data_IF_177998714017
#
_entry.id   IF_177998714017
#
_cell.length_a   1.000
_cell.length_b   1.000
_cell.length_c   1.000
_cell.angle_alpha   90.00
_cell.angle_beta   90.00
_cell.angle_gamma   90.00
#
_symmetry.space_group_name_H-M   'P 1'
#
loop_
_entity.id
_entity.type
_entity.pdbx_description
1 polymer ?
#
# COMPACT_ATOMS: atom_id res chain seq x y z
N UNK A 1 13.78 -3.70 -0.75
CA UNK A 1 15.04 -2.85 -0.87
C UNK A 1 14.71 -1.39 -1.25
N UNK A 2 15.12 -0.65 -0.54
CA UNK A 2 15.07 1.64 -0.76
C UNK A 2 16.48 1.37 -0.93
N UNK A 3 16.61 2.32 -2.19
CA UNK A 3 18.03 2.92 -2.70
C UNK A 3 18.16 4.24 -2.75
N UNK A 4 19.27 4.54 -2.94
CA UNK A 4 19.32 5.84 -2.46
C UNK A 4 18.93 6.83 -1.20
N UNK A 5 18.92 6.24 -0.27
CA UNK A 5 18.69 7.24 1.15
C UNK A 5 19.74 8.02 1.48
N UNK A 6 19.51 9.31 1.72
CA UNK A 6 20.42 9.95 2.05
C UNK A 6 21.07 9.69 3.47
N UNK A 7 22.31 10.08 3.89
CA UNK A 7 23.02 9.46 4.82
C UNK A 7 22.68 10.19 6.84
N UNK A 8 21.85 11.17 5.85
CA UNK A 8 20.96 11.73 7.73
C UNK A 8 19.25 11.10 7.51
N UNK A 9 18.92 10.58 6.84
CA UNK A 9 17.97 9.82 7.18
C UNK A 9 17.57 9.38 8.20
N UNK A 10 16.16 9.99 7.97
CA UNK A 10 15.07 9.11 9.59
C UNK A 10 14.39 8.10 9.13
N UNK A 11 14.17 6.78 9.68
CA UNK A 11 12.77 5.90 9.93
C UNK A 11 12.39 6.34 11.25
N UNK A 12 11.08 6.65 10.85
CA UNK A 12 9.77 6.38 11.83
C UNK A 12 9.18 5.12 11.57
N UNK A 13 9.06 4.49 12.77
CA UNK A 13 8.24 3.18 12.50
C UNK A 13 7.19 3.83 13.28
N UNK A 14 5.83 3.44 13.26
CA UNK A 14 4.54 3.57 13.66
C UNK A 14 3.87 2.27 13.42
N UNK A 15 3.45 1.80 14.85
CA UNK A 15 2.51 0.37 14.68
C UNK A 15 1.39 0.73 15.28
N UNK A 16 0.44 -0.04 14.72
CA UNK A 16 -0.73 0.03 15.00
C UNK A 16 -1.73 -1.50 14.96
N UNK A 17 -2.46 -1.82 16.23
CA UNK A 17 -3.16 -3.07 16.67
C UNK A 17 -4.36 -2.97 15.62
N UNK A 18 -4.36 -4.22 14.78
CA UNK A 18 -5.83 -4.02 13.88
C UNK A 18 -6.51 -5.51 14.47
N UNK A 19 -7.71 -4.92 14.78
CA UNK A 19 -9.14 -5.49 15.25
C UNK A 19 -9.79 -6.09 13.52
N UNK A 20 -10.67 -7.06 14.34
CA UNK A 20 -11.61 -7.61 12.67
C UNK A 20 -12.72 -6.41 12.90
N UNK A 21 -13.16 -5.81 13.91
CA UNK A 21 -14.06 -5.49 14.59
C UNK A 21 -14.77 -3.66 14.27
N UNK A 22 -12.81 -3.06 14.13
CA UNK A 22 -13.43 -1.46 14.14
C UNK A 22 -12.95 -1.17 12.99
N UNK A 23 -13.56 0.07 12.63
CA UNK A 23 -13.25 1.19 12.21
C UNK A 23 -11.71 1.79 11.72
N UNK A 24 -11.16 1.88 12.66
CA UNK A 24 -9.57 2.63 12.76
C UNK A 24 -9.01 1.54 13.34
N UNK A 25 -8.13 1.78 13.11
CA UNK A 25 -6.50 0.77 13.81
C UNK A 25 -5.93 1.48 14.65
N UNK A 26 -5.40 0.87 15.95
CA UNK A 26 -5.79 1.56 17.56
C UNK A 26 -4.44 1.99 17.08
N UNK A 27 -3.88 3.01 17.61
CA UNK A 27 -2.04 3.23 17.36
C UNK A 27 -1.45 2.61 19.04
N UNK A 28 -0.60 1.67 18.79
CA UNK A 28 0.24 1.47 19.62
C UNK A 28 1.36 1.75 20.08
N UNK A 29 2.00 2.34 19.23
CA UNK A 29 3.28 3.57 19.25
C UNK A 29 4.16 3.69 18.59
N UNK A 30 5.33 4.35 18.62
CA UNK A 30 6.55 4.40 17.71
C UNK A 30 8.01 4.58 17.66
N UNK A 31 8.62 4.39 17.32
CA UNK A 31 10.08 4.71 17.76
C UNK A 31 10.70 5.49 16.44
N UNK A 32 11.84 5.84 16.50
CA UNK A 32 12.50 6.44 15.26
C UNK A 32 14.40 5.92 15.58
N UNK A 33 14.70 5.86 14.34
CA UNK A 33 16.13 5.88 13.63
C UNK A 33 16.67 6.38 13.22
N UNK A 34 18.02 7.47 13.15
CA UNK A 34 18.13 8.23 12.87
C UNK A 34 19.82 8.08 12.12
N UNK A 35 20.37 7.23 12.32
CA UNK A 35 21.30 6.24 11.59
C UNK A 35 21.34 5.15 10.89
N UNK A 36 20.59 4.79 9.61
CA UNK A 36 20.06 4.22 9.21
C UNK A 36 21.13 2.72 8.63
N UNK A 37 22.37 3.31 8.39
CA UNK A 37 23.62 2.79 7.92
C UNK A 37 24.14 1.64 8.51
N UNK A 38 24.01 0.01 7.83
CA UNK A 38 23.85 -1.14 8.37
C UNK A 38 24.13 -1.21 9.98
N UNK A 39 22.04 -0.33 10.38
CA UNK A 39 22.15 -0.26 11.40
C UNK A 39 21.53 -1.74 12.08
N UNK A 40 21.80 -2.08 13.26
CA UNK A 40 21.05 -2.99 14.12
C UNK A 40 20.71 -2.34 15.21
N UNK A 41 20.00 -2.99 16.01
CA UNK A 41 18.92 -2.77 17.19
C UNK A 41 19.58 -2.97 18.18
N UNK A 42 19.58 -2.07 18.96
CA UNK A 42 19.52 -2.94 20.72
C UNK A 42 19.45 -4.29 21.25
N UNK A 43 20.12 -5.16 22.10
CA UNK A 43 19.54 -6.35 22.41
C UNK A 43 18.68 -6.56 22.99
N UNK A 44 18.20 -5.62 23.60
CA UNK A 44 16.31 -5.85 23.84
C UNK A 44 15.56 -4.96 22.72
N UNK A 45 15.54 -4.83 21.83
CA UNK A 45 15.04 -4.01 20.88
C UNK A 45 15.10 -2.30 20.64
N UNK A 46 14.18 -1.80 20.00
CA UNK A 46 13.56 -0.27 20.07
C UNK A 46 12.75 -0.55 21.47
N UNK A 47 12.79 0.24 22.18
CA UNK A 47 11.64 0.62 22.92
C UNK A 47 10.03 1.14 22.44
N UNK A 48 8.97 0.47 21.93
CA UNK A 48 7.60 1.10 21.54
C UNK A 48 7.40 2.22 22.43
N UNK A 49 7.19 3.43 21.93
CA UNK A 49 6.43 4.38 22.92
C UNK A 49 5.13 4.93 22.07
N UNK A 50 4.35 4.92 23.17
CA UNK A 50 2.55 4.63 22.79
C UNK A 50 2.74 6.55 23.40
N UNK A 51 0.93 6.28 23.24
CA UNK A 51 0.95 7.65 23.77
C UNK A 51 0.92 8.42 24.89
N UNK A 52 1.29 9.33 25.54
CA UNK A 52 1.71 9.76 26.64
C UNK A 52 2.66 9.21 27.74
N UNK A 53 3.93 8.88 26.54
CA UNK A 53 5.17 8.00 26.90
C UNK A 53 5.08 6.58 27.20
N UNK A 54 4.00 6.27 27.54
CA UNK A 54 3.70 4.70 27.63
C UNK A 54 4.63 4.00 27.18
N UNK A 55 5.26 3.05 28.11
CA UNK A 55 6.38 1.74 27.47
C UNK A 55 5.47 0.87 26.84
N UNK A 56 5.41 0.36 25.42
CA UNK A 56 4.04 -0.48 24.83
C UNK A 56 4.97 -1.37 24.07
N UNK A 57 6.15 -2.12 24.89
CA UNK A 57 6.71 -3.50 24.71
C UNK A 57 8.10 -2.96 23.87
N UNK A 58 8.54 -3.88 22.97
CA UNK A 58 10.22 -4.01 22.03
C UNK A 58 9.82 -4.36 20.61
N UNK A 59 10.42 -3.70 19.85
CA UNK A 59 10.76 -3.93 17.89
C UNK A 59 12.07 -4.07 17.83
N UNK A 60 12.17 -5.10 17.45
CA UNK A 60 13.66 -5.69 16.78
C UNK A 60 13.84 -5.54 14.94
N UNK A 61 14.64 -4.42 14.81
CA UNK A 61 14.79 -4.46 13.39
C UNK A 61 16.08 -4.36 13.11
N UNK A 62 16.83 -4.61 11.96
CA UNK A 62 18.20 -4.51 11.54
C UNK A 62 17.96 -3.95 9.86
N UNK A 63 18.52 -3.43 9.41
CA UNK A 63 18.99 -2.89 8.35
C UNK A 63 20.77 -2.80 7.68
N UNK A 64 20.40 -3.73 6.88
CA UNK A 64 21.57 -4.12 5.74
C UNK A 64 21.45 -2.84 4.72
N UNK A 65 22.87 -2.39 4.66
CA UNK A 65 22.79 -1.31 3.78
C UNK A 65 24.32 -1.36 3.06
N UNK A 66 23.81 -1.47 1.38
CA UNK A 66 24.69 -1.20 0.46
C UNK A 66 25.02 0.30 -0.10
N UNK A 67 26.48 0.37 -0.19
CA UNK A 67 26.74 1.73 -1.10
C UNK A 67 25.92 1.92 -2.76
N UNK A 68 24.93 3.19 -2.65
CA UNK A 68 24.60 2.88 -4.43
C UNK A 68 25.82 2.78 -5.15
N UNK A 69 25.25 1.92 -6.24
CA UNK A 69 26.35 1.74 -7.54
C UNK A 69 26.21 2.89 -8.36
N UNK A 70 27.28 3.50 -9.60
CA UNK A 70 26.71 4.19 -11.02
C UNK A 70 25.13 4.16 -11.22
N UNK A 71 25.01 2.69 -11.36
CA UNK A 71 23.95 2.66 -12.18
C UNK A 71 22.77 3.21 -10.97
N UNK A 72 22.58 2.96 -9.93
CA UNK A 72 21.96 3.39 -9.16
C UNK A 72 21.66 4.87 -8.45
N UNK A 73 23.00 5.83 -8.62
CA UNK A 73 22.74 7.24 -8.30
C UNK A 73 22.11 7.88 -9.11
N UNK A 74 21.76 7.36 -10.37
CA UNK A 74 21.20 8.72 -10.95
C UNK A 74 19.77 8.76 -10.85
N UNK A 75 18.83 7.76 -10.03
CA UNK A 75 18.00 7.26 -9.49
C UNK A 75 17.74 8.43 -8.61
N UNK A 76 16.18 8.83 -8.06
CA UNK A 76 16.02 9.49 -7.17
C UNK A 76 15.91 8.97 -5.60
N UNK A 77 16.35 9.87 -4.66
CA UNK A 77 16.34 9.56 -3.51
C UNK A 77 14.85 8.57 -2.89
N UNK A 78 15.20 7.92 -1.92
CA UNK A 78 14.39 7.20 -1.74
C UNK A 78 13.03 6.05 -2.90
N UNK A 79 14.40 5.21 -3.56
CA UNK A 79 13.49 5.01 -4.87
C UNK A 79 13.54 3.36 -4.17
N UNK A 80 12.49 2.70 -4.09
CA UNK A 80 12.60 1.19 -3.94
C UNK A 80 12.74 0.23 -4.98
N UNK A 81 12.96 -0.88 -4.31
CA UNK A 81 13.57 -2.03 -5.39
C UNK A 81 12.14 -2.34 -5.68
N UNK A 82 11.57 -2.35 -6.96
CA UNK A 82 10.11 -3.12 -7.08
C UNK A 82 10.46 -5.04 -7.05
N UNK A 83 9.79 -5.11 -6.13
CA UNK A 83 8.23 -5.75 -6.69
C UNK A 83 7.28 -5.09 -6.09
N UNK A 84 6.26 -5.25 -7.30
CA UNK A 84 4.76 -4.72 -6.25
C UNK A 84 4.32 -5.42 -5.58
N UNK A 85 4.20 -5.66 -3.76
CA UNK A 85 3.83 -6.23 -3.12
C UNK A 85 2.20 -5.86 -3.54
N UNK A 86 1.73 -7.32 -3.22
CA UNK A 86 0.52 -7.02 -3.63
C UNK A 86 -0.55 -7.65 -2.05
N UNK A 87 -1.26 -7.50 -1.53
CA UNK A 87 -2.69 -8.12 -0.79
C UNK A 87 -3.53 -8.20 -1.63
N UNK A 88 -4.28 -9.12 -1.27
CA UNK A 88 -5.58 -9.62 -1.77
C UNK A 88 -6.31 -9.95 -0.82
N UNK A 89 -8.04 -9.29 -0.68
CA UNK A 89 -8.66 -9.14 0.52
C UNK A 89 -10.27 -9.78 -0.70
N UNK A 90 -10.71 -10.94 0.53
CA UNK A 90 -11.94 -10.96 0.00
C UNK A 90 -12.91 -10.21 0.84
N UNK A 91 -13.75 -9.97 0.21
CA UNK A 91 -15.12 -9.69 1.08
C UNK A 91 -16.59 -10.26 0.64
N UNK A 92 -17.38 -11.51 2.03
CA UNK A 92 -17.78 -12.19 0.99
C UNK A 92 -19.41 -10.88 1.41
N UNK A 93 -19.27 -9.89 2.01
CA UNK A 93 -20.56 -8.87 2.38
C UNK A 93 -20.56 -8.32 1.46
N UNK A 94 -19.52 -7.79 0.30
CA UNK A 94 -19.91 -7.21 -1.17
C UNK A 94 -20.32 -7.80 -1.83
N UNK A 95 -19.92 -9.17 -2.21
CA UNK A 95 -20.51 -10.00 -2.84
C UNK A 95 -21.90 -10.38 -2.86
N UNK A 96 -22.47 -10.39 -1.78
CA UNK A 96 -23.84 -10.33 -0.90
C UNK A 96 -24.36 -9.10 -1.56
N UNK A 97 -24.06 -8.11 -1.65
CA UNK A 97 -24.20 -6.70 -1.74
C UNK A 97 -24.74 -6.20 -2.88
N UNK A 98 -23.95 -6.72 -3.68
CA UNK A 98 -23.79 -6.06 -5.32
C UNK A 98 -24.49 -7.52 -6.59
N UNK A 99 -25.01 -7.95 -5.86
CA UNK A 99 -26.19 -8.99 -6.42
C UNK A 99 -25.46 -10.33 -7.23
N UNK A 100 -24.05 -10.22 -7.25
CA UNK A 100 -23.30 -10.90 -7.89
C UNK A 100 -23.17 -12.17 -7.23
N UNK A 101 -23.96 -12.91 -7.83
CA UNK A 101 -24.31 -14.60 -7.04
C UNK A 101 -23.64 -15.30 -5.80
N UNK A 102 -24.50 -14.92 -4.90
CA UNK A 102 -24.73 -15.78 -3.17
C UNK A 102 -22.91 -16.07 -3.11
N UNK A 103 -22.44 -17.38 -3.95
CA UNK A 103 -21.16 -17.72 -4.17
C UNK A 103 -19.96 -17.05 -4.74
N UNK A 104 -20.03 -16.18 -5.12
CA UNK A 104 -18.96 -14.92 -5.58
C UNK A 104 -18.44 -13.94 -4.38
N UNK A 105 -17.36 -14.79 -4.43
CA UNK A 105 -16.30 -13.84 -3.69
C UNK A 105 -15.51 -12.84 -4.71
N UNK A 106 -16.39 -11.23 -3.43
CA UNK A 106 -15.46 -10.52 -4.33
C UNK A 106 -14.08 -10.47 -3.80
N UNK A 107 -12.97 -10.13 -4.96
CA UNK A 107 -11.33 -10.18 -4.66
C UNK A 107 -11.56 -8.94 -5.05
N UNK A 108 -10.62 -8.36 -4.04
CA UNK A 108 -9.91 -6.55 -4.40
C UNK A 108 -8.43 -7.09 -4.34
N UNK A 109 -7.13 -6.63 -5.28
CA UNK A 109 -5.90 -6.44 -4.81
C UNK A 109 -5.71 -5.18 -4.34
N UNK A 110 -4.88 -4.64 -3.52
CA UNK A 110 -4.19 -3.57 -3.22
C UNK A 110 -2.85 -3.92 -3.67
N UNK A 111 -2.46 -3.74 -4.68
CA UNK A 111 -0.81 -3.51 -5.62
C UNK A 111 -0.67 -2.24 -5.53
N UNK A 112 1.11 -2.14 -4.79
CA UNK A 112 1.98 -1.07 -3.94
C UNK A 112 2.44 -0.40 -5.72
N UNK A 113 2.31 0.39 -6.56
CA UNK A 113 3.10 0.63 -7.54
C UNK A 113 4.18 1.97 -7.17
N UNK A 114 5.11 1.55 -7.37
CA UNK A 114 6.66 2.37 -6.73
C UNK A 114 7.36 2.67 -8.41
N UNK A 115 8.33 4.08 -8.02
CA UNK A 115 9.30 4.68 -9.24
C UNK A 115 8.16 5.40 -10.48
N UNK A 116 6.39 5.25 -10.02
CA UNK A 116 6.01 6.19 -11.02
C UNK A 116 6.59 7.35 -11.45
N UNK A 117 7.29 8.22 -10.51
CA UNK A 117 8.04 9.65 -10.66
C UNK A 117 9.08 9.31 -11.98
N UNK A 118 9.78 8.39 -11.74
CA UNK A 118 11.08 7.84 -12.79
C UNK A 118 10.35 7.92 -14.11
N UNK A 119 8.92 7.22 -14.52
CA UNK A 119 8.47 6.19 -16.07
C UNK A 119 7.57 8.01 -15.97
N UNK A 120 7.22 8.59 -14.83
CA UNK A 120 6.18 9.86 -15.28
C UNK A 120 7.04 10.91 -14.98
N UNK A 121 7.70 11.62 -15.74
CA UNK A 121 8.02 13.28 -15.53
C UNK A 121 6.85 13.72 -15.07
N UNK A 122 7.51 14.69 -14.24
CA UNK A 122 6.33 15.67 -13.81
C UNK A 122 5.78 17.19 -14.57
N UNK A 123 6.31 16.92 -15.73
CA UNK A 123 5.82 17.93 -16.88
C UNK A 123 5.19 17.13 -17.60
N UNK A 124 4.95 15.68 -17.74
CA UNK A 124 4.33 14.75 -18.54
C UNK A 124 2.69 14.75 -17.59
N UNK A 125 2.37 15.58 -16.95
CA UNK A 125 1.00 15.03 -16.60
C UNK A 125 0.25 14.39 -17.76
N UNK A 126 -0.01 13.20 -17.22
CA UNK A 126 -1.34 12.41 -18.04
C UNK A 126 -2.49 13.31 -18.25
N UNK A 127 -3.15 13.01 -19.26
CA UNK A 127 -4.58 13.57 -19.29
C UNK A 127 -5.32 12.67 -19.78
N UNK A 128 -5.53 11.18 -19.10
CA UNK A 128 -6.48 10.49 -18.88
C UNK A 128 -7.55 11.02 -18.45
N UNK A 129 -7.73 11.79 -17.30
CA UNK A 129 -8.71 12.80 -16.56
C UNK A 129 -9.10 13.63 -17.25
N UNK A 130 -8.80 14.71 -18.79
CA UNK A 130 -9.10 15.50 -19.04
C UNK A 130 -10.28 15.52 -19.89
N UNK A 131 -10.79 14.33 -20.62
CA UNK A 131 -12.00 14.48 -21.28
C UNK A 131 -12.66 13.42 -20.69
N UNK A 132 -12.63 12.29 -19.57
CA UNK A 132 -13.66 11.46 -19.16
C UNK A 132 -14.33 12.03 -17.93
N UNK A 133 -15.52 12.20 -18.31
CA UNK A 133 -16.24 12.87 -17.28
C UNK A 133 -16.00 12.16 -15.88
N UNK A 134 -16.63 11.00 -15.91
CA UNK A 134 -16.43 10.08 -14.76
C UNK A 134 -14.97 10.22 -13.59
N UNK A 135 -14.14 10.37 -14.46
CA UNK A 135 -12.63 10.80 -13.95
C UNK A 135 -12.97 11.84 -13.13
N UNK A 136 -13.16 12.90 -13.68
CA UNK A 136 -13.23 14.63 -13.66
C UNK A 136 -14.31 14.54 -12.37
N UNK A 137 -15.46 13.80 -11.83
CA UNK A 137 -15.95 13.69 -11.23
C UNK A 137 -15.71 13.29 -9.70
N UNK A 138 -14.31 12.48 -10.10
CA UNK A 138 -14.10 11.39 -8.79
C UNK A 138 -12.80 12.60 -8.61
N UNK A 139 -11.74 12.52 -9.49
CA UNK A 139 -10.50 13.49 -9.51
C UNK A 139 -10.33 15.04 -9.83
N UNK A 140 -11.56 15.86 -10.22
CA UNK A 140 -11.59 16.85 -10.82
C UNK A 140 -11.22 17.88 -9.64
N UNK A 141 -11.14 19.08 -9.54
CA UNK A 141 -10.99 20.29 -8.69
C UNK A 141 -12.19 20.84 -8.44
N UNK A 142 -13.09 20.05 -7.53
CA UNK A 142 -14.78 20.67 -6.90
C UNK A 142 -14.99 20.56 -5.86
N UNK A 143 -16.00 20.88 -4.85
CA UNK A 143 -16.53 20.14 -3.62
C UNK A 143 -17.12 18.88 -4.28
N UNK A 144 -17.54 18.75 -5.49
CA UNK A 144 -18.20 17.24 -5.63
C UNK A 144 -17.08 16.33 -5.95
N UNK A 145 -16.10 16.35 -6.27
CA UNK A 145 -14.94 15.50 -6.66
C UNK A 145 -14.41 15.40 -5.32
N UNK A 146 -14.02 16.06 -4.46
CA UNK A 146 -13.92 15.80 -2.85
C UNK A 146 -14.19 15.27 -2.22
N UNK A 147 -16.26 15.00 -2.41
CA UNK A 147 -17.25 14.72 -1.75
C UNK A 147 -17.30 13.11 -2.82
N UNK A 148 -16.76 12.46 -3.94
CA UNK A 148 -17.05 11.16 -4.27
C UNK A 148 -15.93 10.83 -3.94
N UNK A 149 -14.41 11.24 -4.25
CA UNK A 149 -13.01 10.90 -3.59
C UNK A 149 -13.22 10.18 -2.41
N UNK A 150 -14.10 11.32 -1.31
CA UNK A 150 -14.08 10.51 0.41
C UNK A 150 -15.36 9.29 0.31
N UNK A 151 -15.95 9.10 -0.04
CA UNK A 151 -16.98 8.66 -0.53
C UNK A 151 -16.75 6.81 -0.84
N UNK A 152 -15.66 7.37 -1.96
CA UNK A 152 -14.81 5.95 -2.82
C UNK A 152 -14.17 5.93 -1.49
N UNK A 153 -12.87 6.08 -1.35
CA UNK A 153 -12.11 6.04 -0.36
C UNK A 153 -13.15 5.35 1.16
N UNK A 154 -13.96 5.72 1.45
CA UNK A 154 -14.43 5.14 2.63
C UNK A 154 -15.06 3.42 2.58
N UNK A 155 -15.42 3.36 1.00
CA UNK A 155 -16.04 2.36 0.26
C UNK A 155 -14.98 1.30 0.26
N UNK A 156 -13.99 2.02 -0.02
CA UNK A 156 -12.74 0.87 -0.51
C UNK A 156 -12.01 0.52 0.94
N UNK A 157 -12.45 1.58 2.12
CA UNK A 157 -11.24 0.91 3.21
C UNK A 157 -12.68 -0.23 4.03
N UNK A 158 -13.91 -0.36 3.12
CA UNK A 158 -15.05 -1.38 3.93
C UNK A 158 -14.63 -2.77 3.07
N UNK A 159 -14.29 -2.94 1.64
CA UNK A 159 -14.06 -3.57 0.63
C UNK A 159 -12.43 -4.21 1.33
N UNK A 160 -11.45 -3.09 1.79
CA UNK A 160 -10.35 -3.87 2.21
C UNK A 160 -10.20 -4.35 3.56
N UNK A 161 -11.31 -4.24 4.34
CA UNK A 161 -11.78 -4.24 5.43
C UNK A 161 -11.73 -5.47 5.98
N UNK A 162 -10.54 -5.74 6.62
CA UNK A 162 -10.76 -6.91 8.11
C UNK A 162 -11.28 -8.41 7.49
N UNK A 163 -10.29 -9.06 7.34
CA UNK A 163 -10.39 -10.53 7.93
C UNK A 163 -9.05 -11.02 8.28
N UNK A 164 -8.87 -10.90 9.47
CA UNK A 164 -7.62 -11.27 9.98
C UNK A 164 -6.89 -13.13 8.84
N UNK A 165 -7.91 -13.73 8.60
CA UNK A 165 -7.52 -14.95 7.97
C UNK A 165 -7.67 -15.19 6.46
N UNK A 166 -7.63 -14.15 5.40
CA UNK A 166 -7.54 -13.78 4.26
C UNK A 166 -6.91 -13.31 3.20
N UNK A 167 -5.66 -13.24 4.13
CA UNK A 167 -4.44 -12.32 2.80
C UNK A 167 -3.76 -13.34 2.38
N UNK A 168 -4.07 -13.22 1.24
CA UNK A 168 -2.57 -13.65 0.15
C UNK A 168 -1.75 -12.61 -0.28
N UNK A 169 -1.15 -12.82 0.42
CA UNK A 169 0.29 -11.96 0.17
C UNK A 169 1.61 -12.25 -0.48
N UNK A 170 1.62 -11.50 -1.71
CA UNK A 170 2.63 -11.92 -2.89
C UNK A 170 3.98 -10.86 -3.16
N UNK A 171 4.22 -10.72 -4.44
CA UNK A 171 5.90 -10.28 -4.76
C UNK A 171 5.45 -10.61 -6.27
N UNK A 172 5.28 -9.22 -7.25
CA UNK A 172 4.54 -9.07 -8.35
C UNK A 172 6.27 -8.61 -9.19
N UNK A 173 6.81 -9.71 -9.93
CA UNK A 173 7.95 -9.94 -10.40
C UNK A 173 8.31 -8.87 -11.48
N UNK A 174 7.04 -8.79 -12.62
CA UNK A 174 6.88 -8.43 -13.56
C UNK A 174 5.46 -8.16 -14.17
N UNK A 175 5.26 -7.76 -15.29
CA UNK A 175 4.06 -7.54 -15.26
C UNK A 175 2.92 -8.67 -15.92
N UNK A 176 3.76 -10.29 -16.10
CA UNK A 176 2.97 -10.82 -16.58
C UNK A 176 2.37 -11.90 -15.32
N UNK A 177 3.18 -11.56 -13.93
CA UNK A 177 2.71 -12.14 -12.74
C UNK A 177 1.69 -11.52 -12.20
N UNK A 178 1.20 -9.80 -12.32
CA UNK A 178 0.25 -9.13 -12.54
C UNK A 178 -0.78 -9.87 -13.05
N UNK A 179 -0.91 -10.04 -14.54
CA UNK A 179 -1.97 -10.14 -15.57
C UNK A 179 -2.08 -11.77 -14.89
N UNK A 180 -1.40 -12.85 -14.29
CA UNK A 180 -1.96 -13.88 -13.86
C UNK A 180 -2.59 -13.73 -12.75
N UNK A 181 -2.13 -13.28 -11.64
CA UNK A 181 -2.76 -12.61 -10.62
C UNK A 181 -3.99 -12.08 -10.49
N UNK A 182 -4.52 -11.71 -11.93
CA UNK A 182 -5.73 -10.40 -11.96
C UNK A 182 -6.90 -11.57 -12.81
N UNK A 183 -6.16 -12.49 -13.75
CA UNK A 183 -6.56 -12.92 -14.62
C UNK A 183 -7.22 -14.65 -14.62
N UNK A 184 -6.05 -14.81 -14.32
CA UNK A 184 -5.77 -16.21 -13.84
C UNK A 184 -6.13 -16.75 -12.79
N UNK A 185 -6.53 -16.47 -11.38
CA UNK A 185 -6.62 -17.20 -10.28
C UNK A 185 -7.35 -18.74 -10.45
N UNK A 186 -6.48 -19.63 -10.57
CA UNK A 186 -6.72 -21.11 -10.50
C UNK A 186 -7.69 -21.60 -9.34
N UNK A 187 -8.17 -20.71 -8.39
CA UNK A 187 -8.96 -21.39 -7.46
C UNK A 187 -10.78 -21.05 -7.57
N UNK A 188 -11.22 -20.07 -8.09
CA UNK A 188 -12.21 -19.26 -8.62
C UNK A 188 -12.76 -19.66 -10.22
N UNK A 189 -11.74 -19.43 -11.23
CA UNK A 189 -12.32 -19.79 -12.49
C UNK A 189 -13.20 -18.57 -13.11
N UNK A 190 -14.05 -17.82 -11.99
CA UNK A 190 -15.24 -17.36 -12.37
C UNK A 190 -15.18 -15.60 -11.52
N UNK A 191 -13.45 -15.16 -12.24
CA UNK A 191 -13.39 -13.56 -11.12
C UNK A 191 -13.49 -12.58 -12.60
N UNK A 192 -14.46 -11.74 -12.56
CA UNK A 192 -14.92 -10.63 -13.31
C UNK A 192 -14.20 -9.62 -12.84
N UNK A 193 -12.46 -9.00 -13.33
CA UNK A 193 -11.57 -8.08 -12.21
C UNK A 193 -12.51 -7.03 -12.83
N UNK A 194 -12.67 -6.13 -11.78
CA UNK A 194 -12.38 -4.58 -11.73
C UNK A 194 -11.88 -4.03 -11.25
N UNK A 195 -10.77 -3.06 -12.33
CA UNK A 195 -9.47 -2.98 -11.60
C UNK A 195 -9.75 -1.07 -11.54
N UNK A 196 -9.56 -0.82 -10.58
CA UNK A 196 -9.82 0.79 -9.95
C UNK A 196 -8.20 1.15 -9.84
N UNK A 197 -7.43 1.85 -10.69
CA UNK A 197 -6.04 2.81 -10.46
C UNK A 197 -6.76 3.99 -9.67
N UNK A 198 -5.87 4.37 -8.33
CA UNK A 198 -5.50 5.30 -7.59
C UNK A 198 -4.21 5.71 -7.56
N UNK A 199 -3.81 6.94 -7.63
CA UNK A 199 -2.59 7.90 -7.04
C UNK A 199 -2.91 8.17 -6.09
N UNK A 200 -2.53 7.45 -4.77
CA UNK A 200 -2.51 8.00 -3.37
C UNK A 200 -1.47 8.99 -3.44
N UNK A 201 -1.47 10.03 -3.54
CA UNK A 201 -0.57 11.05 -2.60
C UNK A 201 -0.07 11.13 -1.32
#
# INVERSE_FOLDING_TARGET
IVRNIPLNAKLTVKIYDKDDEKIFDDYIGEFEILNLINYHAPPKGHQIIGLLNYPCGYFHLSIHSIRSSEETKHLPSYTFDGPCRYSRHNSFAVGRLTMLNADCVYSTWEINLRRISVFFKPQQKQHWNTKYKAAQTIFGHGPTSLASLAAIKLAHKVLYGRTLKHHENGQLTDADDLWKLVFADRTTQCIKPCIYTYVID
#
